data_IF_401774753876
#
_entry.id   IF_401774753876
#
_cell.length_a   1.000
_cell.length_b   1.000
_cell.length_c   1.000
_cell.angle_alpha   90.00
_cell.angle_beta   90.00
_cell.angle_gamma   90.00
#
_symmetry.space_group_name_H-M   'P 1'
#
loop_
_entity.id
_entity.type
_entity.pdbx_description
1 polymer ?
#
# COMPACT_ATOMS: atom_id res chain seq x y z
N UNK A 1 -33.52 -1.77 -8.90
CA UNK A 1 -33.36 -1.61 -7.96
C UNK A 1 -33.77 -0.59 -7.37
N UNK A 2 -35.74 -0.49 -6.96
CA UNK A 2 -36.09 0.79 -6.12
C UNK A 2 -35.34 0.45 -4.76
N UNK A 3 -34.50 1.71 -4.75
CA UNK A 3 -33.41 2.02 -3.28
C UNK A 3 -34.41 2.44 -2.24
N UNK A 4 -34.46 1.98 -1.01
CA UNK A 4 -36.01 2.13 -0.19
C UNK A 4 -35.38 3.62 0.32
N UNK A 5 -36.40 4.04 1.11
CA UNK A 5 -36.89 5.36 2.09
C UNK A 5 -35.32 5.43 2.58
N UNK A 6 -35.06 6.44 2.72
CA UNK A 6 -34.08 6.77 4.10
C UNK A 6 -34.24 6.89 4.81
N UNK A 7 -34.48 5.83 6.02
CA UNK A 7 -34.77 6.06 7.67
C UNK A 7 -34.06 6.85 8.54
N UNK A 8 -32.68 7.79 7.43
CA UNK A 8 -32.29 8.47 8.36
C UNK A 8 -32.05 9.88 7.53
N UNK A 9 -33.15 11.01 8.59
CA UNK A 9 -32.59 12.31 7.78
C UNK A 9 -32.04 12.96 9.06
N UNK A 10 -30.94 13.61 8.27
CA UNK A 10 -29.89 14.56 8.70
C UNK A 10 -30.25 16.05 8.90
N UNK A 11 -30.64 16.03 10.17
CA UNK A 11 -31.08 17.06 11.06
C UNK A 11 -29.96 18.61 10.76
N UNK A 12 -28.21 17.92 10.41
CA UNK A 12 -27.53 19.44 10.27
C UNK A 12 -26.77 18.73 9.16
N UNK A 13 -25.77 19.94 8.34
CA UNK A 13 -25.20 19.35 7.35
C UNK A 13 -24.46 18.59 7.89
N UNK A 14 -23.88 17.74 7.16
CA UNK A 14 -22.76 16.61 7.55
C UNK A 14 -21.89 16.63 5.76
N UNK A 15 -20.90 16.96 6.18
CA UNK A 15 -20.13 16.35 4.93
C UNK A 15 -18.23 15.43 5.38
N UNK A 16 -17.90 15.38 4.33
CA UNK A 16 -16.80 14.14 4.57
C UNK A 16 -15.85 14.97 4.52
N UNK A 17 -14.88 15.23 5.77
CA UNK A 17 -13.56 15.64 6.32
C UNK A 17 -12.20 15.14 5.94
N UNK A 18 -11.84 15.31 5.12
CA UNK A 18 -10.56 15.04 4.52
C UNK A 18 -9.63 14.81 5.77
N UNK A 19 -9.05 13.82 5.82
CA UNK A 19 -8.39 13.44 6.82
C UNK A 19 -7.06 14.30 6.82
N UNK A 20 -6.48 14.69 8.44
CA UNK A 20 -5.54 15.62 7.87
C UNK A 20 -4.53 15.03 7.53
N UNK A 21 -3.32 15.21 7.35
CA UNK A 21 -2.10 14.76 6.65
C UNK A 21 -1.38 14.11 7.89
N UNK A 22 -0.68 12.94 8.05
CA UNK A 22 -0.39 12.09 8.70
C UNK A 22 0.64 11.19 8.13
N UNK A 23 0.91 10.47 8.88
CA UNK A 23 1.97 9.50 9.06
C UNK A 23 1.78 7.95 8.88
N UNK A 24 0.15 7.18 8.66
CA UNK A 24 -0.61 6.73 9.23
C UNK A 24 -1.46 6.42 7.56
N UNK A 25 -0.79 6.02 6.74
CA UNK A 25 -1.57 5.04 5.39
C UNK A 25 -2.03 3.65 5.54
N UNK A 26 -3.75 3.68 5.03
CA UNK A 26 -4.07 2.62 4.80
C UNK A 26 -3.38 1.84 3.56
N UNK A 27 -3.94 0.81 3.90
CA UNK A 27 -3.41 -0.25 2.57
C UNK A 27 -4.03 -1.61 2.80
N UNK A 28 -4.60 -2.55 1.84
CA UNK A 28 -5.18 -3.50 1.60
C UNK A 28 -4.04 -4.76 1.84
N UNK A 29 -4.39 -6.00 2.29
CA UNK A 29 -2.94 -7.22 2.16
C UNK A 29 -3.17 -7.56 0.56
N UNK A 30 -1.99 -7.53 -0.03
CA UNK A 30 -1.98 -7.98 -1.48
C UNK A 30 -1.94 -9.16 -2.08
N UNK A 31 -2.08 -9.97 -3.18
CA UNK A 31 -2.46 -11.12 -3.29
C UNK A 31 -1.29 -11.96 -2.92
N UNK A 32 -0.19 -11.68 -3.08
CA UNK A 32 1.19 -12.64 -2.06
C UNK A 32 1.30 -12.25 -0.91
N UNK A 33 0.65 -12.00 -0.13
CA UNK A 33 0.43 -11.52 1.30
C UNK A 33 0.58 -13.17 1.70
N UNK A 34 0.21 -14.00 1.87
CA UNK A 34 0.38 -15.27 2.73
C UNK A 34 1.49 -16.04 1.96
N UNK A 35 2.28 -15.44 0.97
CA UNK A 35 3.42 -15.98 0.81
C UNK A 35 4.78 -15.76 1.44
N UNK A 36 4.25 -14.59 2.42
CA UNK A 36 5.15 -13.76 3.50
C UNK A 36 5.08 -14.83 5.45
N UNK A 37 6.34 -15.14 5.92
CA UNK A 37 5.99 -15.13 7.17
C UNK A 37 5.41 -15.02 8.15
N UNK A 38 4.88 -14.86 9.32
CA UNK A 38 3.63 -14.47 10.07
C UNK A 38 4.71 -12.88 10.65
N UNK A 39 5.89 -13.22 10.75
CA UNK A 39 6.71 -12.13 11.40
C UNK A 39 7.08 -10.95 10.80
N UNK A 40 7.04 -11.26 9.23
CA UNK A 40 7.23 -10.22 8.52
C UNK A 40 5.91 -9.74 7.60
N UNK A 41 4.46 -10.86 8.03
CA UNK A 41 3.34 -10.17 7.94
C UNK A 41 2.85 -9.12 9.03
N UNK A 42 3.14 -9.60 10.46
CA UNK A 42 3.02 -8.63 11.64
C UNK A 42 4.01 -7.35 11.41
N UNK A 43 5.33 -7.09 11.55
CA UNK A 43 6.13 -6.09 10.90
C UNK A 43 5.45 -4.80 9.94
N UNK A 44 4.98 -5.67 8.70
CA UNK A 44 4.38 -4.76 7.90
C UNK A 44 3.61 -3.67 8.35
N UNK A 45 2.62 -4.57 9.16
CA UNK A 45 1.36 -3.31 9.85
C UNK A 45 1.57 -2.57 10.87
N UNK A 46 2.57 -3.48 11.75
CA UNK A 46 3.31 -2.82 13.11
C UNK A 46 4.33 -1.86 13.30
N UNK A 47 5.40 -2.33 12.11
CA UNK A 47 6.60 -1.80 12.69
C UNK A 47 6.32 -0.05 11.71
N UNK A 48 7.16 0.60 12.38
CA UNK A 48 7.27 2.07 11.16
C UNK A 48 8.14 1.80 9.74
N UNK A 49 8.03 2.18 9.08
CA UNK A 49 8.98 2.26 7.29
C UNK A 49 9.31 3.51 7.93
N UNK A 50 10.81 3.60 7.42
CA UNK A 50 11.39 4.88 6.91
C UNK A 50 11.37 4.91 5.49
N UNK A 51 10.80 6.04 4.70
CA UNK A 51 11.05 6.62 3.37
C UNK A 51 12.72 6.34 3.44
N UNK A 52 13.06 5.65 1.96
CA UNK A 52 14.44 5.88 1.79
C UNK A 52 14.88 7.13 1.01
N UNK A 53 15.67 8.00 0.61
CA UNK A 53 16.37 8.67 -0.20
C UNK A 53 16.46 8.52 -1.88
N UNK A 54 16.47 7.07 -1.88
CA UNK A 54 16.05 6.81 -3.25
C UNK A 54 14.99 6.67 -3.62
N UNK A 55 14.17 7.33 -3.19
CA UNK A 55 12.53 7.28 -3.55
C UNK A 55 12.03 8.64 -4.45
N UNK A 56 11.43 8.55 -5.29
CA UNK A 56 11.04 9.27 -6.62
C UNK A 56 9.74 9.41 -6.97
N UNK A 57 9.15 9.64 -8.20
CA UNK A 57 7.89 9.78 -8.98
C UNK A 57 7.79 8.32 -9.52
N UNK A 58 8.29 7.55 -9.53
CA UNK A 58 8.23 5.71 -9.99
C UNK A 58 8.21 5.20 -8.64
N UNK A 59 8.90 5.02 -7.90
CA UNK A 59 8.13 4.53 -6.49
C UNK A 59 9.40 5.23 -5.67
N UNK A 60 8.35 4.71 -4.05
CA UNK A 60 9.04 4.89 -2.70
C UNK A 60 9.52 3.77 -2.56
N UNK A 61 11.10 3.89 -1.93
CA UNK A 61 11.53 2.48 -1.19
C UNK A 61 11.41 3.08 0.62
N UNK A 62 11.06 1.45 1.17
CA UNK A 62 10.95 1.78 2.49
C UNK A 62 11.68 0.75 2.79
N UNK A 63 12.69 1.25 4.14
CA UNK A 63 13.71 1.01 4.84
C UNK A 63 12.87 0.30 6.25
N UNK A 64 13.30 -0.30 6.59
CA UNK A 64 12.72 -1.02 8.07
C UNK A 64 13.17 -2.40 8.23
N UNK A 65 12.20 -3.10 8.86
CA UNK A 65 12.92 -4.89 8.72
C UNK A 65 12.38 -5.50 7.77
N UNK A 66 13.73 -5.90 6.94
CA UNK A 66 13.51 -6.58 5.96
C UNK A 66 12.23 -8.10 6.08
N UNK A 67 11.50 -8.08 5.27
CA UNK A 67 10.31 -9.40 4.78
C UNK A 67 10.86 -9.94 4.24
N UNK A 68 10.09 -11.53 4.75
CA UNK A 68 10.85 -13.02 4.84
C UNK A 68 10.00 -13.24 3.69
N UNK A 69 9.55 -13.48 2.58
CA UNK A 69 8.77 -14.66 1.88
C UNK A 69 9.37 -15.90 2.38
N UNK A 70 8.34 -17.39 2.17
CA UNK A 70 8.52 -18.14 2.66
C UNK A 70 8.24 -19.28 1.02
N UNK A 71 8.07 -19.08 0.09
CA UNK A 71 8.18 -19.74 -1.28
C UNK A 71 9.49 -18.52 -2.21
N UNK A 72 9.55 -19.67 -3.21
CA UNK A 72 11.44 -19.44 -3.82
C UNK A 72 10.58 -19.46 -5.21
N UNK A 73 8.91 -19.62 -5.20
CA UNK A 73 8.62 -19.39 -7.04
C UNK A 73 8.80 -18.16 -7.36
N UNK A 74 9.10 -18.41 -8.97
CA UNK A 74 9.22 -17.51 -9.96
C UNK A 74 7.70 -16.57 -10.11
N UNK A 75 7.62 -15.66 -10.14
CA UNK A 75 6.44 -14.43 -9.95
C UNK A 75 6.64 -14.08 -12.01
N UNK A 76 6.06 -14.65 -12.62
CA UNK A 76 5.39 -13.93 -14.01
C UNK A 76 5.22 -12.81 -13.98
N UNK A 77 5.51 -11.63 -15.30
CA UNK A 77 4.91 -10.34 -15.06
C UNK A 77 3.94 -10.12 -15.33
N UNK A 78 3.22 -9.13 -14.60
CA UNK A 78 2.19 -8.95 -14.05
C UNK A 78 1.44 -7.68 -14.42
N UNK A 79 0.60 -7.23 -14.53
CA UNK A 79 -0.53 -5.56 -14.48
C UNK A 79 -0.28 -5.12 -12.81
N UNK A 80 0.52 -3.86 -13.16
CA UNK A 80 0.61 -3.21 -12.15
C UNK A 80 -0.27 -1.69 -11.86
N UNK A 81 -1.07 -1.10 -10.74
CA UNK A 81 -0.79 0.32 -10.82
C UNK A 81 -0.45 0.78 -9.22
N UNK A 82 -0.04 2.45 -9.28
CA UNK A 82 -0.02 3.23 -8.35
C UNK A 82 -0.86 2.66 -6.93
N UNK A 83 0.28 2.62 -6.08
CA UNK A 83 -0.11 2.25 -4.58
C UNK A 83 0.40 0.57 -4.29
N UNK A 84 0.39 0.07 -5.25
CA UNK A 84 1.09 -1.56 -4.80
C UNK A 84 2.02 -1.27 -4.20
N UNK A 85 2.39 -2.07 -3.09
CA UNK A 85 3.28 -2.25 -2.78
C UNK A 85 3.92 -3.84 -2.79
N UNK A 86 5.27 -3.77 -3.83
CA UNK A 86 6.06 -4.82 -4.28
C UNK A 86 7.22 -4.85 -2.85
N UNK A 87 7.47 -6.14 -2.78
CA UNK A 87 8.88 -6.80 -1.84
C UNK A 87 9.96 -7.61 -2.67
N UNK A 88 10.79 -6.87 -3.03
CA UNK A 88 11.98 -7.46 -3.87
C UNK A 88 12.71 -8.46 -3.04
N UNK A 89 13.61 -9.08 -3.85
CA UNK A 89 14.68 -10.08 -2.81
C UNK A 89 15.32 -9.59 -1.74
N UNK A 90 15.70 -8.48 -1.55
CA UNK A 90 16.06 -7.87 -0.05
C UNK A 90 15.71 -7.42 1.12
N UNK A 91 13.91 -7.94 0.79
CA UNK A 91 12.94 -7.77 1.83
C UNK A 91 12.51 -5.88 1.79
N UNK A 92 13.19 -5.23 1.25
CA UNK A 92 12.56 -4.05 1.31
C UNK A 92 11.39 -3.22 0.19
N UNK A 93 10.35 -3.08 1.39
CA UNK A 93 9.08 -2.58 0.28
C UNK A 93 9.74 -1.67 -0.53
N UNK A 94 9.20 -1.46 -1.70
CA UNK A 94 8.71 -0.46 -2.71
C UNK A 94 7.43 -0.43 -3.29
N UNK A 95 6.74 0.85 -3.12
CA UNK A 95 5.40 1.72 -2.76
C UNK A 95 5.43 2.01 -4.28
N UNK A 96 4.25 1.40 -5.41
CA UNK A 96 4.09 1.98 -6.86
C UNK A 96 3.92 3.52 -7.13
N UNK A 97 4.43 4.60 -7.46
CA UNK A 97 3.52 5.81 -7.63
C UNK A 97 3.45 6.04 -9.22
N UNK A 98 3.10 6.99 -9.02
CA UNK A 98 2.44 7.74 -10.79
C UNK A 98 3.27 7.32 -11.70
N UNK A 99 4.91 7.32 -12.07
CA UNK A 99 5.28 7.16 -13.24
C UNK A 99 6.09 5.56 -13.15
N UNK A 100 5.82 4.94 -12.37
CA UNK A 100 5.92 3.34 -12.09
C UNK A 100 5.38 2.33 -13.26
N UNK A 101 5.99 1.57 -13.54
CA UNK A 101 6.41 0.63 -14.69
C UNK A 101 4.64 0.57 -14.51
N UNK A 102 4.06 -0.47 -15.76
CA UNK A 102 2.70 -0.84 -15.98
C UNK A 102 2.85 -2.80 -15.86
N UNK A 103 3.76 -3.05 -15.54
CA UNK A 103 4.23 -4.15 -15.27
C UNK A 103 5.34 -4.65 -14.45
N UNK A 104 5.51 -5.58 -13.57
CA UNK A 104 6.55 -6.01 -12.77
C UNK A 104 6.35 -7.86 -12.49
N UNK A 105 7.83 -8.50 -11.61
CA UNK A 105 7.72 -10.00 -11.24
C UNK A 105 8.22 -10.18 -9.60
N UNK A 106 8.14 -8.96 -8.69
CA UNK A 106 7.87 -8.85 -7.58
C UNK A 106 6.98 -9.27 -7.22
N UNK A 107 6.81 -9.77 -5.90
CA UNK A 107 5.64 -10.30 -4.50
C UNK A 107 4.92 -9.07 -4.27
N UNK A 108 3.75 -8.94 -4.16
CA UNK A 108 2.95 -7.73 -4.04
C UNK A 108 2.18 -7.82 -2.55
N UNK A 109 2.95 -7.54 -1.63
CA UNK A 109 2.95 -7.70 0.01
C UNK A 109 1.10 -6.84 0.22
N UNK A 110 1.05 -6.06 -0.72
CA UNK A 110 -0.31 -4.95 -0.07
C UNK A 110 -0.37 -3.93 -1.27
N UNK A 111 -1.66 -3.47 -1.80
CA UNK A 111 -1.78 -2.04 -2.00
C UNK A 111 -2.29 -1.26 -0.73
N UNK A 112 -2.37 0.16 -1.11
CA UNK A 112 -2.44 1.36 -0.93
C UNK A 112 -3.88 1.68 -1.22
N UNK A 113 -4.85 2.31 -0.61
CA UNK A 113 -5.76 2.43 -0.96
C UNK A 113 -5.78 4.13 -1.75
N UNK A 114 -6.40 3.93 -3.03
CA UNK A 114 -6.60 5.73 -3.85
C UNK A 114 -6.44 6.61 -2.86
N UNK A 115 -7.58 6.96 -1.35
CA UNK A 115 -7.82 7.80 -0.85
C UNK A 115 -6.76 8.02 0.31
N UNK A 116 -5.58 7.58 0.37
CA UNK A 116 -4.40 7.67 1.43
C UNK A 116 -3.51 7.99 -0.11
N UNK A 117 -3.40 8.00 -1.60
CA UNK A 117 -1.72 8.22 -2.02
C UNK A 117 -2.05 9.41 -1.91
N UNK A 118 -2.43 10.75 -1.80
CA UNK A 118 -1.97 11.85 -1.66
C UNK A 118 -1.17 12.33 -0.67
N UNK A 119 -1.38 11.61 0.35
CA UNK A 119 -0.28 11.94 1.96
C UNK A 119 0.78 11.14 1.32
N UNK A 120 1.13 10.05 0.68
CA UNK A 120 2.68 10.14 0.32
C UNK A 120 3.33 10.59 -0.61
N UNK A 121 2.46 11.42 -1.49
CA UNK A 121 3.35 12.86 -1.82
C UNK A 121 3.67 13.81 -0.75
N UNK A 122 3.22 14.05 0.50
CA UNK A 122 3.70 14.98 1.45
C UNK A 122 4.55 14.47 2.53
N UNK A 123 4.99 13.23 2.74
CA UNK A 123 5.47 12.57 3.48
C UNK A 123 6.86 12.87 3.41
N UNK A 124 7.79 13.35 4.40
CA UNK A 124 9.38 13.53 4.45
C UNK A 124 10.32 12.99 5.24
#
# INVERSE_FOLDING_TARGET
MKIGKSSRCFSTSRGVKQLPIGNIIRALPGPEYHEFDSVSQESFWRSPWKLSPQSNRMGYRLQGQPLKRTTDREMLSHGLLPGVVQVPHNGQPIVLMNDAQTTGGYPRIACIIEADMYQLAQIR
#
